data_IF_547107261366
#
_entry.id   IF_547107261366
#
_cell.length_a   1.000
_cell.length_b   1.000
_cell.length_c   1.000
_cell.angle_alpha   90.00
_cell.angle_beta   90.00
_cell.angle_gamma   90.00
#
_symmetry.space_group_name_H-M   'P 1'
#
loop_
_entity.id
_entity.type
_entity.pdbx_description
1 polymer ?
#
# COMPACT_ATOMS: atom_id res chain seq x y z
N UNK A 1 7.58 -6.50 -6.91
CA UNK A 1 6.48 -6.89 -7.43
C UNK A 1 6.16 -8.55 -7.03
N UNK A 2 7.08 -8.99 -7.47
CA UNK A 2 6.80 -10.58 -6.93
C UNK A 2 6.85 -10.90 -5.74
N UNK A 3 7.39 -10.75 -4.64
CA UNK A 3 7.19 -10.44 -3.04
C UNK A 3 6.19 -10.33 -3.00
N UNK A 4 5.56 -9.27 -3.59
CA UNK A 4 4.11 -8.61 -2.85
C UNK A 4 3.33 -9.23 -3.23
N UNK A 5 3.39 -9.79 -4.47
CA UNK A 5 2.16 -10.90 -4.78
C UNK A 5 2.13 -11.72 -4.33
N UNK A 6 3.57 -12.79 -3.88
CA UNK A 6 3.62 -14.45 -3.25
C UNK A 6 3.25 -14.06 -1.75
N UNK A 7 3.53 -13.07 -1.11
CA UNK A 7 3.44 -12.61 -0.02
C UNK A 7 1.69 -12.40 0.70
N UNK A 8 1.24 -11.44 -0.73
CA UNK A 8 -0.49 -11.49 -0.48
C UNK A 8 -1.23 -12.33 -0.73
N UNK A 9 -0.56 -13.80 -1.94
CA UNK A 9 -1.49 -14.68 -2.05
C UNK A 9 -1.26 -15.58 -0.56
N UNK A 10 0.15 -15.92 -0.36
CA UNK A 10 0.28 -16.85 1.05
C UNK A 10 -0.30 -16.60 2.33
N UNK A 11 0.04 -15.24 2.88
CA UNK A 11 -0.90 -14.53 3.53
C UNK A 11 -2.04 -14.75 3.41
N UNK A 12 -3.20 -14.16 2.09
CA UNK A 12 -4.44 -14.65 2.01
C UNK A 12 -4.60 -16.28 2.12
N UNK A 13 -4.09 -16.98 1.79
CA UNK A 13 -4.08 -18.34 1.84
C UNK A 13 -4.28 -18.90 3.21
N UNK A 14 -3.01 -18.62 3.96
CA UNK A 14 -2.92 -19.20 5.49
C UNK A 14 -4.06 -18.54 6.03
N UNK A 15 -4.91 -17.55 6.02
CA UNK A 15 -5.79 -16.40 6.82
C UNK A 15 -6.86 -17.53 6.33
N UNK A 16 -7.17 -17.58 5.39
CA UNK A 16 -8.40 -18.11 4.71
C UNK A 16 -8.51 -19.70 5.43
N UNK A 17 -7.50 -20.31 5.50
CA UNK A 17 -7.30 -21.67 5.96
C UNK A 17 -7.78 -21.44 7.40
N UNK A 18 -7.38 -20.66 8.34
CA UNK A 18 -7.31 -19.84 9.54
C UNK A 18 -8.74 -19.69 10.25
N UNK A 19 -9.62 -18.46 9.17
CA UNK A 19 -10.67 -18.28 9.96
C UNK A 19 -11.58 -19.15 9.01
N UNK A 20 -11.65 -20.43 7.98
CA UNK A 20 -12.04 -21.51 7.67
C UNK A 20 -12.73 -22.30 8.99
N UNK A 21 -11.29 -22.69 9.74
CA UNK A 21 -11.39 -23.79 10.26
C UNK A 21 -11.76 -23.28 11.79
N UNK A 22 -11.61 -21.63 12.14
CA UNK A 22 -11.89 -21.64 13.65
C UNK A 22 -13.21 -20.80 13.64
N UNK A 23 -13.66 -20.52 12.38
CA UNK A 23 -15.10 -19.59 12.48
C UNK A 23 -16.27 -20.68 11.67
N UNK A 24 -16.86 -20.93 12.42
CA UNK A 24 -18.39 -21.67 11.69
C UNK A 24 -19.02 -21.33 11.11
N UNK A 25 -19.78 -21.63 10.31
CA UNK A 25 -21.04 -21.70 9.07
C UNK A 25 -19.68 -20.55 7.59
N UNK A 26 -18.82 -20.59 8.14
CA UNK A 26 -18.00 -19.82 6.69
C UNK A 26 -17.61 -20.68 5.78
N UNK A 27 -18.31 -20.71 4.55
CA UNK A 27 -17.61 -21.26 3.35
C UNK A 27 -16.18 -20.86 3.28
N UNK A 28 -15.10 -21.79 2.36
CA UNK A 28 -14.09 -21.52 2.03
C UNK A 28 -14.04 -19.94 1.03
N UNK A 29 -14.76 -19.89 0.38
CA UNK A 29 -15.06 -18.56 -0.73
C UNK A 29 -15.02 -17.22 0.33
N UNK A 30 -16.16 -17.36 1.19
CA UNK A 30 -15.98 -16.22 2.25
C UNK A 30 -15.06 -16.33 2.90
N UNK A 31 -14.16 -17.39 3.32
CA UNK A 31 -12.95 -17.38 4.15
C UNK A 31 -11.88 -16.58 3.14
N UNK A 32 -12.10 -16.68 2.04
CA UNK A 32 -10.93 -15.91 1.22
C UNK A 32 -11.24 -14.31 0.73
N UNK A 33 -12.43 -14.16 0.60
CA UNK A 33 -13.17 -12.67 0.85
C UNK A 33 -12.69 -12.26 2.04
N UNK A 34 -12.97 -12.23 3.37
CA UNK A 34 -12.42 -11.57 4.19
C UNK A 34 -10.80 -12.03 4.77
N UNK A 35 -9.85 -12.66 4.61
CA UNK A 35 -9.11 -13.11 4.56
C UNK A 35 -7.85 -11.94 3.54
N UNK A 36 -8.50 -11.59 2.51
CA UNK A 36 -7.97 -10.83 1.06
C UNK A 36 -7.50 -9.53 2.17
N UNK A 37 -8.56 -8.90 2.48
CA UNK A 37 -8.48 -7.24 3.75
C UNK A 37 -7.36 -7.68 4.35
N UNK A 38 -7.11 -8.65 5.28
CA UNK A 38 -6.17 -8.87 6.30
C UNK A 38 -5.11 -9.18 5.91
N UNK A 39 -4.73 -9.09 4.67
CA UNK A 39 -3.11 -9.50 3.62
C UNK A 39 -2.61 -8.88 3.05
N UNK A 40 -3.94 -7.10 2.94
CA UNK A 40 -2.96 -6.56 2.62
C UNK A 40 -2.15 -5.15 3.02
N UNK A 41 -0.80 -4.63 2.80
CA UNK A 41 0.03 -4.29 3.52
C UNK A 41 -0.54 -2.71 3.41
N UNK A 42 -0.88 -1.82 4.75
CA UNK A 42 -0.83 -0.72 4.60
C UNK A 42 -0.15 0.61 4.14
N UNK A 43 -0.03 0.96 3.01
CA UNK A 43 0.47 1.93 2.28
C UNK A 43 0.48 3.18 3.09
N UNK A 44 -0.67 3.54 3.64
CA UNK A 44 -0.96 4.28 4.64
C UNK A 44 0.31 5.03 5.54
N UNK A 45 0.56 3.46 6.48
CA UNK A 45 1.11 3.42 7.51
C UNK A 45 2.57 3.23 7.09
N UNK A 46 2.97 2.43 6.42
CA UNK A 46 4.48 2.52 5.80
C UNK A 46 5.15 3.57 5.20
N UNK A 47 4.23 4.53 4.35
CA UNK A 47 5.20 5.56 3.69
C UNK A 47 5.55 6.54 4.80
N UNK A 48 4.81 7.02 5.53
CA UNK A 48 5.52 8.35 6.32
C UNK A 48 6.30 7.65 7.53
N UNK A 49 6.49 5.93 7.19
CA UNK A 49 6.86 5.71 8.55
C UNK A 49 8.58 5.04 8.00
N UNK A 50 8.62 4.56 6.86
CA UNK A 50 9.78 4.46 6.13
C UNK A 50 10.84 5.62 5.28
N UNK A 51 10.59 7.04 6.14
CA UNK A 51 11.03 8.27 5.79
C UNK A 51 12.63 8.39 6.07
N UNK A 52 12.42 7.19 7.37
CA UNK A 52 14.00 7.96 7.94
C UNK A 52 14.90 6.61 7.74
N UNK A 53 14.31 5.14 6.68
CA UNK A 53 15.57 4.32 6.17
C UNK A 53 16.48 4.36 5.43
N UNK A 54 17.26 3.62 4.88
CA UNK A 54 18.33 3.96 3.91
C UNK A 54 17.21 3.96 2.65
N UNK A 55 17.55 4.57 1.48
CA UNK A 55 17.13 4.53 -0.09
C UNK A 55 16.65 3.46 -0.54
N UNK A 56 17.46 2.26 -0.60
CA UNK A 56 17.18 0.82 -0.83
C UNK A 56 16.10 0.63 -0.09
N UNK A 57 15.73 0.41 1.27
CA UNK A 57 15.03 -0.23 2.64
C UNK A 57 13.58 0.51 2.31
N UNK A 58 14.03 2.00 1.92
CA UNK A 58 12.85 2.71 1.96
C UNK A 58 11.99 2.59 0.98
N UNK A 59 12.40 2.58 -0.33
CA UNK A 59 12.15 2.39 -2.03
C UNK A 59 11.17 0.92 -1.95
N UNK A 60 12.39 -0.17 -1.74
CA UNK A 60 11.71 -1.36 -1.27
C UNK A 60 10.14 -1.54 -0.44
N UNK A 61 9.66 -0.74 0.70
CA UNK A 61 8.94 -0.64 1.36
C UNK A 61 7.28 -0.27 0.86
N UNK A 62 8.13 1.16 -0.12
CA UNK A 62 6.64 1.94 -1.20
C UNK A 62 6.08 0.86 -2.05
N UNK A 63 7.26 0.40 -2.57
CA UNK A 63 7.07 -0.59 -3.52
C UNK A 63 5.79 -1.51 -3.33
N UNK A 64 6.46 -2.48 -1.96
CA UNK A 64 5.99 -3.45 -1.72
C UNK A 64 4.36 -3.24 -1.42
N UNK A 65 4.29 -2.18 -0.42
CA UNK A 65 2.85 -2.16 -0.25
C UNK A 65 1.76 -1.67 -1.33
N UNK A 66 2.44 -0.46 -2.26
CA UNK A 66 1.59 -0.29 -3.27
C UNK A 66 1.28 -0.85 -4.28
N UNK A 67 2.21 -2.03 -4.44
CA UNK A 67 2.01 -3.64 -5.24
C UNK A 67 1.10 -3.98 -4.13
N UNK A 68 1.42 -4.38 -3.10
CA UNK A 68 0.16 -5.16 -2.14
C UNK A 68 -1.30 -4.48 -2.21
N UNK A 69 -1.59 -3.12 -1.78
CA UNK A 69 -2.51 -2.27 -2.56
C UNK A 69 -3.52 -2.72 -3.44
N UNK A 70 -2.71 -2.57 -4.73
CA UNK A 70 -3.25 -2.31 -6.02
C UNK A 70 -3.40 -4.45 -6.60
N UNK A 71 -3.07 -4.88 -6.03
CA UNK A 71 -3.38 -6.52 -6.18
C UNK A 71 -3.99 -7.11 -4.98
N UNK A 72 -4.17 -6.27 -3.86
CA UNK A 72 -5.29 -6.84 -3.00
C UNK A 72 -6.60 -6.27 -3.00
N UNK A 73 -6.59 -4.93 -4.10
CA UNK A 73 -7.92 -4.83 -4.63
C UNK A 73 -8.36 -5.44 -5.88
N UNK A 74 -7.40 -5.87 -6.28
CA UNK A 74 -8.18 -6.46 -7.39
C UNK A 74 -8.55 -8.16 -7.05
N UNK A 75 -8.00 -8.51 -6.31
CA UNK A 75 -8.14 -9.62 -5.54
C UNK A 75 -9.55 -9.92 -4.91
N UNK A 76 -9.73 -8.30 -4.55
CA UNK A 76 -10.75 -8.34 -3.52
C UNK A 76 -12.28 -8.77 -4.43
N UNK A 77 -11.85 -7.83 -5.68
CA UNK A 77 -13.22 -7.30 -6.30
C UNK A 77 -13.03 -8.52 -7.58
N UNK A 78 -12.12 -9.41 -7.36
CA UNK A 78 -12.18 -10.90 -8.15
C UNK A 78 -13.38 -11.50 -7.34
N UNK A 79 -13.01 -11.53 -6.21
CA UNK A 79 -13.26 -12.63 -5.15
C UNK A 79 -15.34 -12.45 -5.03
N UNK A 80 -15.23 -10.91 -4.99
CA UNK A 80 -16.78 -10.29 -4.63
C UNK A 80 -17.28 -10.54 -6.49
N UNK A 81 -16.65 -10.87 -7.08
CA UNK A 81 -17.43 -10.77 -8.27
C UNK A 81 -17.67 -11.90 -8.95
N UNK A 82 -17.42 -13.03 -8.35
CA UNK A 82 -17.89 -14.48 -7.95
C UNK A 82 -18.89 -14.93 -7.32
N UNK A 83 -19.14 -14.09 -6.33
CA UNK A 83 -20.44 -14.26 -5.58
C UNK A 83 -21.71 -13.66 -6.83
N UNK A 84 -21.53 -13.11 -7.77
CA UNK A 84 -22.88 -12.50 -8.19
C UNK A 84 -22.55 -13.65 -9.61
N UNK A 85 -23.95 -14.91 -9.46
CA UNK A 85 -23.92 -15.62 -11.06
C UNK A 85 -24.01 -15.49 -12.34
N UNK A 86 -24.95 -14.29 -12.33
CA UNK A 86 -24.90 -13.40 -13.53
C UNK A 86 -23.74 -12.87 -13.56
N UNK A 87 -22.51 -12.80 -13.13
CA UNK A 87 -21.07 -12.09 -13.68
C UNK A 87 -20.08 -13.17 -13.40
N UNK A 88 -20.67 -14.77 -12.54
CA UNK A 88 -19.60 -15.48 -12.48
C UNK A 88 -18.99 -16.36 -14.57
N UNK A 89 -18.29 -15.39 -14.66
CA UNK A 89 -17.32 -15.84 -16.10
C UNK A 89 -16.21 -16.40 -15.83
N UNK A 90 -15.87 -16.81 -14.56
CA UNK A 90 -14.78 -17.31 -14.10
C UNK A 90 -13.15 -16.10 -14.40
N UNK A 91 -12.16 -16.81 -14.40
CA UNK A 91 -10.81 -15.71 -14.69
C UNK A 91 -11.18 -14.96 -16.13
N UNK A 92 -11.74 -15.46 -17.09
CA UNK A 92 -11.62 -14.70 -18.25
C UNK A 92 -12.30 -13.53 -18.02
N UNK A 93 -13.76 -13.40 -17.94
CA UNK A 93 -14.90 -12.64 -17.75
C UNK A 93 -14.29 -11.06 -16.54
N UNK A 94 -13.55 -11.82 -15.37
CA UNK A 94 -12.77 -10.70 -14.70
C UNK A 94 -12.09 -9.87 -15.06
N UNK A 95 -10.98 -10.56 -16.21
CA UNK A 95 -9.86 -10.18 -17.08
C UNK A 95 -10.45 -9.32 -18.13
N UNK A 96 -11.46 -9.52 -18.47
CA UNK A 96 -12.23 -8.90 -19.22
C UNK A 96 -12.76 -7.13 -19.19
N UNK A 97 -13.23 -7.70 -18.18
CA UNK A 97 -13.86 -6.11 -16.87
C UNK A 97 -12.67 -5.58 -16.64
N UNK A 98 -11.87 -6.03 -15.85
CA UNK A 98 -10.49 -5.18 -15.63
C UNK A 98 -9.70 -4.80 -16.81
N UNK A 99 -9.57 -5.28 -18.21
CA UNK A 99 -9.28 -4.85 -19.56
C UNK A 99 -10.54 -3.54 -19.68
N UNK A 100 -11.84 -3.57 -19.71
CA UNK A 100 -12.29 -2.26 -19.97
C UNK A 100 -12.51 -1.75 -18.84
N UNK A 101 -11.91 -1.50 -17.51
CA UNK A 101 -12.04 -0.92 -16.51
C UNK A 101 -10.41 -0.03 -16.83
N UNK A 102 -9.10 -0.92 -17.53
CA UNK A 102 -8.48 0.05 -17.79
C UNK A 102 -8.78 0.66 -19.23
N UNK A 103 -9.40 0.65 -20.49
CA UNK A 103 -9.59 1.30 -21.17
C UNK A 103 -10.24 2.25 -21.02
N UNK A 104 -11.50 2.38 -20.09
CA UNK A 104 -12.21 3.46 -19.45
C UNK A 104 -11.64 4.50 -18.95
N UNK A 105 -10.89 3.41 -17.84
CA UNK A 105 -10.32 4.84 -17.09
C UNK A 105 -9.13 5.41 -17.51
N UNK A 106 -8.51 4.95 -18.63
CA UNK A 106 -7.10 5.40 -19.56
C UNK A 106 -8.21 6.40 -20.12
N UNK A 107 -9.44 6.54 -20.91
CA UNK A 107 -10.01 7.58 -22.24
C UNK A 107 -10.29 8.18 -21.04
N UNK A 108 -11.04 8.43 -20.13
CA UNK A 108 -11.42 9.50 -18.94
C UNK A 108 -10.45 10.36 -18.47
N UNK A 109 -9.50 9.55 -18.18
CA UNK A 109 -8.22 10.51 -17.26
C UNK A 109 -7.73 11.41 -18.67
N UNK A 110 -7.86 10.62 -20.26
CA UNK A 110 -7.52 11.96 -20.99
C UNK A 110 -7.82 13.12 -21.25
N UNK A 111 -9.31 12.82 -21.28
CA UNK A 111 -10.54 13.43 -21.11
C UNK A 111 -10.51 14.65 -19.88
N UNK A 112 -10.08 14.27 -18.87
CA UNK A 112 -10.07 14.87 -18.11
C UNK A 112 -8.80 16.43 -17.86
N UNK A 113 -7.61 15.27 -18.20
CA UNK A 113 -6.63 15.82 -18.17
C UNK A 113 -6.68 16.75 -19.47
N UNK A 114 -7.02 16.98 -20.03
CA UNK A 114 -6.94 18.12 -21.61
C UNK A 114 -8.36 18.93 -21.49
N UNK A 115 -9.35 18.58 -20.51
CA UNK A 115 -10.50 19.43 -20.28
C UNK A 115 -9.95 20.93 -19.16
N UNK A 116 -9.30 19.81 -18.28
CA UNK A 116 -8.80 21.16 -17.34
C UNK A 116 -7.66 21.65 -17.65
N UNK A 117 -6.96 21.48 -18.51
CA UNK A 117 -5.91 22.18 -18.69
C UNK A 117 -6.28 23.71 -19.31
N UNK A 118 -7.41 23.47 -19.99
CA UNK A 118 -8.21 24.80 -20.53
C UNK A 118 -8.98 25.42 -19.55
N UNK A 119 -9.17 25.22 -18.69
CA UNK A 119 -9.80 25.94 -17.34
C UNK A 119 -8.86 26.72 -16.53
N UNK A 120 -8.98 27.73 -16.44
CA UNK A 120 -8.58 28.69 -16.30
C UNK A 120 -8.70 30.13 -14.35
N UNK A 121 -10.32 29.17 -14.13
CA UNK A 121 -11.07 29.46 -12.91
C UNK A 121 -9.79 28.92 -11.35
N UNK A 122 -10.05 29.35 -10.40
CA UNK A 122 -9.77 29.48 -9.47
C UNK A 122 -10.17 28.20 -8.31
N UNK A 123 -11.32 27.89 -8.30
CA UNK A 123 -11.98 27.04 -7.94
C UNK A 123 -12.31 25.59 -8.89
N UNK A 124 -10.81 25.35 -9.56
CA UNK A 124 -10.97 24.17 -10.42
C UNK A 124 -10.53 22.73 -9.86
N UNK A 125 -9.74 22.87 -8.76
CA UNK A 125 -9.18 21.58 -8.03
C UNK A 125 -10.72 20.77 -7.59
N UNK A 126 -11.62 21.57 -7.08
CA UNK A 126 -13.00 21.21 -6.12
C UNK A 126 -13.58 20.69 -7.16
N UNK A 127 -14.06 21.03 -8.88
CA UNK A 127 -14.30 20.59 -9.75
C UNK A 127 -13.30 19.46 -10.45
N UNK A 128 -12.28 19.10 -10.15
CA UNK A 128 -11.23 17.94 -10.42
C UNK A 128 -12.16 16.63 -9.34
N UNK A 129 -11.99 16.56 -7.89
CA UNK A 129 -12.85 16.38 -7.43
C UNK A 129 -14.11 15.36 -7.63
N UNK A 130 -14.82 16.42 -7.89
CA UNK A 130 -15.91 16.19 -7.81
C UNK A 130 -16.20 15.40 -9.17
N UNK A 131 -15.69 15.68 -10.33
CA UNK A 131 -15.49 14.99 -11.78
C UNK A 131 -14.76 13.51 -11.01
N UNK A 132 -13.90 13.39 -10.55
CA UNK A 132 -13.30 12.04 -9.65
C UNK A 132 -14.12 11.17 -8.76
N UNK A 133 -15.23 11.75 -8.06
CA UNK A 133 -16.14 11.27 -7.33
C UNK A 133 -17.22 10.90 -8.45
N UNK A 134 -17.90 11.69 -9.28
CA UNK A 134 -18.45 10.69 -10.60
C UNK A 134 -18.10 10.17 -11.44
N UNK A 135 -17.15 9.72 -11.80
CA UNK A 135 -16.40 9.07 -12.12
C UNK A 135 -16.22 7.58 -11.43
N UNK A 136 -15.88 7.35 -9.76
CA UNK A 136 -16.07 6.83 -9.05
C UNK A 136 -17.45 5.49 -9.25
N UNK A 137 -18.80 6.77 -8.34
CA UNK A 137 -19.82 6.49 -9.11
C UNK A 137 -20.60 5.77 -10.03
N UNK A 138 -20.18 6.68 -11.29
CA UNK A 138 -20.35 5.78 -12.25
C UNK A 138 -19.59 4.30 -12.37
N UNK A 139 -18.56 4.28 -12.12
CA UNK A 139 -17.93 2.95 -11.90
C UNK A 139 -18.70 2.04 -11.25
N UNK A 140 -19.08 2.55 -10.01
CA UNK A 140 -19.55 1.70 -9.00
C UNK A 140 -20.89 1.06 -9.41
N UNK A 141 -21.64 1.94 -10.23
CA UNK A 141 -23.21 1.63 -10.53
C UNK A 141 -22.19 0.53 -11.99
N UNK A 142 -21.61 0.78 -13.08
CA UNK A 142 -21.59 -0.31 -13.62
C UNK A 142 -20.59 -1.21 -13.61
N UNK A 143 -20.80 -1.83 -11.91
CA UNK A 143 -19.87 -2.74 -11.21
C UNK A 143 -18.46 -2.52 -11.89
N UNK A 144 -17.45 -2.14 -12.17
CA UNK A 144 -16.53 -1.78 -12.29
C UNK A 144 -15.83 -1.94 -10.88
N UNK A 145 -14.02 -1.61 -11.28
CA UNK A 145 -13.62 -1.79 -9.76
C UNK A 145 -13.16 -0.42 -10.07
N UNK A 146 -14.04 0.67 -9.43
CA UNK A 146 -14.53 2.22 -9.11
C UNK A 146 -13.05 2.83 -8.39
N UNK A 147 -11.71 2.14 -7.81
CA UNK A 147 -10.43 2.26 -7.32
C UNK A 147 -9.29 1.76 -8.22
N UNK A 148 -9.78 1.17 -9.19
CA UNK A 148 -8.87 0.94 -10.33
C UNK A 148 -8.79 2.28 -11.22
N UNK A 149 -10.25 2.62 -11.25
CA UNK A 149 -10.76 3.82 -12.33
C UNK A 149 -9.26 5.28 -11.76
N UNK A 150 -9.52 5.12 -10.00
CA UNK A 150 -9.14 6.36 -9.43
C UNK A 150 -7.46 6.38 -9.97
N UNK A 151 -7.29 4.88 -9.61
CA UNK A 151 -5.29 4.94 -9.52
C UNK A 151 -5.44 4.89 -10.60
N UNK A 152 -5.64 4.57 -11.73
CA UNK A 152 -5.53 4.62 -12.97
C UNK A 152 -5.46 6.40 -13.79
N UNK A 153 -6.19 7.10 -12.94
CA UNK A 153 -6.28 8.93 -13.78
C UNK A 153 -4.57 9.39 -12.26
N UNK A 154 -4.79 8.72 -11.45
CA UNK A 154 -3.65 9.26 -10.42
C UNK A 154 -2.43 8.70 -11.32
N UNK A 155 -2.37 7.71 -11.99
CA UNK A 155 -1.03 7.41 -12.59
C UNK A 155 -0.59 7.94 -13.89
N UNK A 156 -1.69 8.12 -14.67
CA UNK A 156 -1.69 8.77 -15.31
C UNK A 156 -0.91 10.86 -15.33
N UNK A 157 -2.12 11.16 -14.25
CA UNK A 157 -1.66 12.48 -14.26
C UNK A 157 0.07 12.78 -13.62
N UNK A 158 -0.13 11.90 -12.79
CA UNK A 158 1.60 11.71 -12.35
C UNK A 158 2.72 11.51 -13.21
N UNK A 159 1.99 10.92 -14.03
CA UNK A 159 3.10 10.47 -15.76
C UNK A 159 3.31 10.57 -16.60
N UNK A 160 1.95 12.45 -16.63
CA UNK A 160 2.03 12.75 -17.95
C UNK A 160 3.19 12.76 -19.04
N UNK A 161 4.18 13.23 -19.21
CA UNK A 161 5.38 12.91 -20.25
C UNK A 161 5.69 11.47 -20.84
N UNK A 162 5.27 10.14 -19.84
CA UNK A 162 5.00 9.38 -20.38
C UNK A 162 3.64 9.01 -21.05
N UNK A 163 2.82 9.28 -20.59
CA UNK A 163 1.44 8.97 -21.19
C UNK A 163 1.23 9.55 -22.64
N UNK A 164 1.25 11.10 -22.11
CA UNK A 164 1.36 12.06 -23.65
C UNK A 164 2.73 12.40 -24.79
N UNK A 165 3.21 11.03 -25.12
CA UNK A 165 4.30 10.96 -26.11
C UNK A 165 3.99 11.04 -27.57
N UNK A 166 4.56 12.03 -28.44
CA UNK A 166 3.94 11.40 -29.91
C UNK A 166 3.48 13.29 -30.18
N UNK A 167 2.22 12.27 -31.14
CA UNK A 167 1.62 13.27 -31.49
C UNK A 167 0.13 13.84 -30.56
N UNK A 168 0.15 13.28 -29.17
CA UNK A 168 -0.76 13.36 -28.31
C UNK A 168 0.10 14.63 -27.36
N UNK A 169 1.29 14.87 -27.46
CA UNK A 169 2.40 15.90 -26.53
C UNK A 169 1.95 17.16 -27.17
N UNK A 170 1.09 17.48 -28.43
CA UNK A 170 0.63 18.49 -29.20
C UNK A 170 -0.25 18.78 -28.35
N UNK A 171 -1.19 18.18 -27.76
CA UNK A 171 -2.04 18.82 -26.77
C UNK A 171 -2.44 18.70 -25.59
N UNK A 172 -0.95 18.52 -25.29
CA UNK A 172 -0.81 18.74 -23.62
C UNK A 172 -0.17 20.33 -23.29
N UNK A 173 -0.76 21.03 -22.46
CA UNK A 173 0.02 22.19 -22.09
C UNK A 173 0.63 21.77 -20.57
N UNK A 174 2.30 21.67 -20.64
CA UNK A 174 2.75 20.51 -19.90
C UNK A 174 2.55 21.53 -18.59
N UNK A 175 2.87 22.76 -18.24
CA UNK A 175 3.50 23.46 -17.30
C UNK A 175 1.67 23.99 -16.60
N UNK A 176 0.70 24.15 -17.15
CA UNK A 176 -0.72 23.59 -16.36
C UNK A 176 -1.13 22.75 -15.90
N UNK A 177 -0.85 21.48 -16.22
CA UNK A 177 -1.33 20.46 -16.25
C UNK A 177 0.15 20.10 -15.21
N UNK A 178 0.58 20.23 -15.01
CA UNK A 178 1.72 20.21 -14.09
C UNK A 178 1.41 20.87 -13.12
N UNK A 179 1.20 22.23 -12.71
CA UNK A 179 0.48 22.96 -11.37
C UNK A 179 -0.76 22.59 -10.98
N UNK A 180 -1.58 21.54 -12.50
CA UNK A 180 -2.82 21.05 -11.62
C UNK A 180 -2.56 19.79 -10.84
N UNK A 181 -1.32 19.00 -11.11
CA UNK A 181 -0.74 17.59 -10.42
C UNK A 181 -0.18 18.14 -9.11
N UNK A 182 -0.01 19.32 -8.98
CA UNK A 182 0.88 19.47 -7.78
C UNK A 182 -0.20 19.74 -6.89
N UNK A 183 -1.15 20.60 -7.51
CA UNK A 183 -1.88 21.05 -6.22
C UNK A 183 -3.03 19.62 -5.94
N UNK A 184 -3.44 19.48 -6.71
CA UNK A 184 -4.19 18.05 -6.38
C UNK A 184 -3.60 16.87 -5.47
N UNK A 185 -2.18 17.02 -5.62
CA UNK A 185 -1.13 15.94 -4.97
C UNK A 185 -1.34 16.60 -3.15
N UNK A 186 -1.21 17.80 -3.24
CA UNK A 186 -1.21 18.85 -1.80
C UNK A 186 -2.43 18.52 -1.58
N UNK A 187 -3.58 18.88 -1.94
CA UNK A 187 -5.06 18.78 -1.26
C UNK A 187 -5.55 17.26 -1.31
N UNK A 188 -5.16 16.71 -2.23
CA UNK A 188 -5.26 15.05 -1.36
C UNK A 188 -4.48 14.58 -0.50
N UNK A 189 -3.20 14.93 -0.25
CA UNK A 189 -2.53 14.60 0.23
C UNK A 189 -2.71 15.17 2.24
N UNK A 190 -2.81 16.41 2.13
CA UNK A 190 -3.51 17.04 3.57
C UNK A 190 -5.15 16.39 3.86
N UNK A 191 -6.20 16.29 2.26
CA UNK A 191 -7.24 15.89 3.12
C UNK A 191 -7.24 13.91 3.46
N UNK A 192 -5.79 13.24 2.77
CA UNK A 192 -6.33 11.74 3.29
C UNK A 192 -5.53 11.41 5.13
N UNK A 193 -4.58 13.03 5.38
CA UNK A 193 -4.49 12.69 6.54
C UNK A 193 -5.32 13.05 7.80
N UNK A 194 -6.08 14.25 7.30
CA UNK A 194 -7.60 14.44 8.35
C UNK A 194 -8.33 13.25 8.11
N UNK A 195 -8.69 12.71 6.80
CA UNK A 195 -9.52 11.15 6.73
C UNK A 195 -9.27 10.27 7.81
N UNK A 196 -7.55 9.56 7.33
CA UNK A 196 -7.02 8.89 7.91
C UNK A 196 -7.06 8.95 9.64
N UNK A 197 -6.62 10.28 10.34
CA UNK A 197 -7.12 10.50 11.28
C UNK A 197 -8.38 10.53 12.32
N UNK A 198 -8.83 10.87 11.64
CA UNK A 198 -10.10 10.80 11.75
C UNK A 198 -10.97 9.09 12.26
N UNK A 199 -10.88 8.49 10.34
CA UNK A 199 -11.18 7.31 10.44
C UNK A 199 -10.45 6.08 11.87
N UNK A 200 -9.23 6.23 11.80
CA UNK A 200 -8.72 5.54 13.10
C UNK A 200 -9.51 5.93 14.31
N UNK A 201 -9.35 7.39 14.79
CA UNK A 201 -10.46 7.67 15.87
C UNK A 201 -11.60 6.94 16.10
N UNK A 202 -12.84 6.99 15.17
CA UNK A 202 -13.90 6.97 14.90
C UNK A 202 -13.93 5.64 14.82
N UNK A 203 -13.22 4.76 14.05
CA UNK A 203 -12.89 3.47 14.06
C UNK A 203 -12.66 2.82 15.79
N UNK A 204 -11.76 3.01 16.30
CA UNK A 204 -11.00 3.25 17.54
C UNK A 204 -12.02 3.20 18.80
N UNK A 205 -13.16 4.33 18.66
CA UNK A 205 -14.59 4.57 19.29
C UNK A 205 -15.83 3.48 19.13
N UNK A 206 -15.91 3.11 18.24
CA UNK A 206 -16.70 2.59 17.74
C UNK A 206 -16.49 0.91 18.27
N UNK A 207 -15.55 0.45 18.55
CA UNK A 207 -15.41 -1.11 18.83
C UNK A 207 -15.53 -1.31 20.08
N UNK A 208 -16.36 -2.33 20.56
CA UNK A 208 -16.34 -2.69 22.24
C UNK A 208 -15.05 -3.74 22.38
N UNK A 209 -14.47 -3.13 23.39
CA UNK A 209 -13.01 -3.70 24.38
C UNK A 209 -13.34 -5.07 24.52
N UNK A 210 -14.41 -5.45 25.03
CA UNK A 210 -15.06 -6.54 25.21
C UNK A 210 -14.44 -7.70 24.60
N UNK A 211 -14.86 -7.42 22.66
CA UNK A 211 -13.93 -8.32 21.55
C UNK A 211 -13.18 -8.88 21.52
N UNK A 212 -12.23 -7.58 22.48
CA UNK A 212 -10.75 -7.93 22.11
C UNK A 212 -9.83 -8.40 23.38
N UNK A 213 -10.91 -8.73 24.50
CA UNK A 213 -10.70 -9.77 25.62
C UNK A 213 -10.60 -10.98 25.49
N UNK A 214 -11.94 -11.60 24.17
CA UNK A 214 -12.19 -12.66 24.52
C UNK A 214 -10.99 -13.41 23.72
N UNK A 215 -11.08 -14.73 24.37
CA UNK A 215 -9.79 -15.35 24.34
C UNK A 215 -10.07 -15.97 22.65
N UNK A 216 -11.07 -16.19 22.12
CA UNK A 216 -11.13 -16.87 20.57
C UNK A 216 -10.47 -15.91 19.48
N UNK A 217 -11.30 -14.47 19.80
CA UNK A 217 -10.42 -13.69 18.64
C UNK A 217 -9.51 -13.01 19.11
N UNK A 218 -8.79 -13.54 20.32
CA UNK A 218 -7.25 -12.94 20.62
C UNK A 218 -6.48 -14.14 20.31
N UNK A 219 -7.01 -15.36 20.17
CA UNK A 219 -6.36 -16.50 19.20
C UNK A 219 -6.22 -16.51 17.73
N UNK A 220 -7.15 -16.44 17.53
CA UNK A 220 -7.30 -16.55 15.83
C UNK A 220 -7.01 -15.00 14.99
N UNK A 221 -6.60 -13.93 15.68
CA UNK A 221 -5.98 -13.02 15.49
C UNK A 221 -4.56 -12.96 15.99
N UNK A 222 -4.18 -13.83 16.84
CA UNK A 222 -2.59 -14.15 17.10
C UNK A 222 -2.07 -15.16 16.27
N UNK A 223 -2.83 -16.15 15.53
CA UNK A 223 -2.28 -17.15 14.36
C UNK A 223 -2.12 -16.44 12.96
N UNK A 224 -3.11 -15.15 13.62
CA UNK A 224 -2.98 -14.84 11.51
C UNK A 224 -1.34 -13.85 11.39
N UNK A 225 -1.56 -13.31 12.92
CA UNK A 225 -0.62 -12.01 12.92
C UNK A 225 0.87 -13.26 12.69
N UNK A 226 1.21 -14.37 13.73
CA UNK A 226 2.42 -15.22 13.53
C UNK A 226 2.39 -15.60 11.91
N UNK A 227 1.51 -16.24 11.32
CA UNK A 227 1.44 -17.05 9.79
C UNK A 227 1.77 -15.50 9.21
N UNK A 228 1.45 -14.32 9.15
CA UNK A 228 2.38 -13.32 7.94
C UNK A 228 3.51 -13.13 8.44
N UNK A 229 3.96 -12.70 9.65
CA UNK A 229 5.22 -12.70 10.05
C UNK A 229 6.45 -14.52 9.33
N UNK A 230 5.70 -15.02 9.78
CA UNK A 230 6.55 -16.53 9.33
C UNK A 230 6.91 -16.29 7.44
N UNK A 231 5.13 -16.45 7.11
CA UNK A 231 5.82 -16.13 5.49
C UNK A 231 6.34 -15.09 5.04
N UNK A 232 6.52 -13.99 5.92
CA UNK A 232 7.45 -12.88 5.50
C UNK A 232 9.19 -13.06 5.52
N UNK A 233 9.02 -13.65 6.65
CA UNK A 233 10.44 -14.45 6.95
C UNK A 233 11.30 -15.07 6.26
N UNK A 234 10.14 -16.19 5.56
CA UNK A 234 10.44 -17.44 4.65
C UNK A 234 10.68 -16.07 2.82
N UNK A 235 10.01 -15.59 2.90
CA UNK A 235 9.94 -14.68 1.78
C UNK A 235 11.45 -13.99 1.59
N UNK A 236 11.35 -12.62 2.69
CA UNK A 236 12.45 -12.23 2.77
C UNK A 236 14.26 -12.97 2.50
N UNK A 237 13.78 -13.93 3.16
CA UNK A 237 15.33 -15.02 3.46
C UNK A 237 15.56 -15.18 2.24
N UNK A 238 14.59 -15.49 1.47
CA UNK A 238 14.74 -16.34 0.17
C UNK A 238 15.25 -15.17 -1.00
N UNK A 239 14.41 -13.65 -1.10
CA UNK A 239 14.87 -13.15 -1.89
C UNK A 239 15.90 -11.56 -1.46
N UNK A 240 15.74 -11.53 -0.31
CA UNK A 240 16.72 -10.43 0.54
C UNK A 240 17.92 -10.64 0.81
N UNK A 241 18.09 -12.10 1.44
CA UNK A 241 19.25 -12.97 2.30
C UNK A 241 18.81 -12.34 3.84
N UNK A 242 20.27 -12.06 4.28
CA UNK A 242 20.46 -11.99 5.58
C UNK A 242 19.79 -10.69 6.21
N UNK A 243 19.94 -9.43 5.93
CA UNK A 243 19.80 -7.81 6.30
C UNK A 243 18.17 -7.78 6.27
N UNK A 244 17.28 -8.68 6.78
CA UNK A 244 16.13 -8.42 6.74
C UNK A 244 15.46 -7.73 8.01
N UNK A 245 16.42 -7.57 8.88
CA UNK A 245 15.86 -6.06 9.72
C UNK A 245 16.12 -4.82 9.40
N UNK A 246 15.13 -3.63 9.72
CA UNK A 246 13.73 -4.36 10.63
C UNK A 246 12.99 -4.47 9.28
N UNK A 247 13.35 -4.62 7.92
CA UNK A 247 11.78 -5.03 6.92
C UNK A 247 11.15 -5.90 6.90
N UNK A 248 11.15 -6.90 8.51
CA UNK A 248 10.16 -7.82 8.32
C UNK A 248 9.14 -7.29 9.35
N UNK A 249 9.64 -6.60 10.05
CA UNK A 249 8.71 -6.24 11.10
C UNK A 249 7.50 -4.88 10.25
N UNK A 250 8.36 -4.76 9.38
CA UNK A 250 7.54 -3.21 9.20
C UNK A 250 6.49 -3.85 7.52
N UNK A 251 4.95 -4.66 8.69
CA UNK A 251 4.01 -5.21 8.21
C UNK A 251 2.54 -4.66 8.56
N UNK A 252 2.20 -3.24 8.65
CA UNK A 252 1.15 -2.70 9.23
C UNK A 252 -0.24 -3.35 8.54
N UNK A 253 -1.36 -3.75 8.96
CA UNK A 253 -2.29 -3.57 8.22
C UNK A 253 -2.99 -2.05 8.88
N UNK A 254 -4.25 -1.90 8.29
CA UNK A 254 -4.61 -0.60 8.36
C UNK A 254 -5.98 -0.22 7.44
N UNK A 255 -5.84 1.20 6.67
CA UNK A 255 -6.95 1.51 6.37
C UNK A 255 -7.32 1.23 5.58
N UNK A 256 -7.01 0.31 3.61
CA UNK A 256 -7.22 -0.19 3.20
C UNK A 256 -8.06 -1.56 3.57
N UNK A 257 -7.92 -2.13 4.87
CA UNK A 257 -7.72 -3.77 5.67
C UNK A 257 -9.17 -3.18 5.86
N UNK A 258 -9.62 -1.88 6.38
CA UNK A 258 -11.39 -1.93 6.73
C UNK A 258 -12.03 -1.14 6.34
N UNK A 259 -11.57 -0.45 5.21
CA UNK A 259 -12.35 -0.22 3.60
C UNK A 259 -12.94 -1.30 2.56
N UNK A 260 -11.73 -2.25 2.57
CA UNK A 260 -12.59 -3.59 2.29
C UNK A 260 -13.25 -4.07 2.58
N UNK A 261 -13.17 -4.43 4.04
CA UNK A 261 -14.01 -5.12 5.26
C UNK A 261 -15.58 -4.30 4.72
N UNK A 262 -15.31 -3.09 5.01
CA UNK A 262 -16.62 -2.52 4.82
C UNK A 262 -17.16 -2.42 3.40
N UNK A 263 -16.70 -2.98 2.53
CA UNK A 263 -17.17 -2.80 1.07
C UNK A 263 -17.70 -4.51 1.17
N UNK A 264 -17.16 -5.79 2.23
CA UNK A 264 -18.02 -7.03 1.31
C UNK A 264 -19.51 -6.65 1.48
N UNK A 265 -20.04 -7.52 0.45
CA UNK A 265 -21.65 -7.47 -0.41
C UNK A 265 -22.41 -7.61 1.48
N UNK A 266 -23.79 -7.40 1.28
CA UNK A 266 -24.33 -7.78 3.08
C UNK A 266 -24.46 -9.20 2.82
N UNK A 267 -24.99 -10.06 1.50
CA UNK A 267 -25.20 -11.33 1.19
C UNK A 267 -23.72 -12.08 1.48
N UNK A 268 -22.75 -11.87 0.82
CA UNK A 268 -21.51 -12.47 2.04
C UNK A 268 -21.24 -11.59 3.18
N UNK A 269 -21.77 -11.23 4.02
CA UNK A 269 -21.51 -11.17 5.60
C UNK A 269 -21.90 -12.34 6.49
N UNK A 270 -21.14 -13.07 7.31
CA UNK A 270 -21.15 -13.81 8.18
C UNK A 270 -21.27 -13.37 9.17
N UNK A 271 -22.44 -13.49 10.43
CA UNK A 271 -23.15 -12.82 11.67
C UNK A 271 -21.95 -13.50 12.67
N UNK A 272 -21.12 -14.81 12.62
CA UNK A 272 -19.87 -15.52 13.04
C UNK A 272 -19.09 -15.00 13.49
N UNK A 273 -18.63 -13.59 12.41
CA UNK A 273 -17.73 -12.81 12.50
C UNK A 273 -17.30 -12.06 13.56
N UNK A 274 -16.43 -12.14 14.69
CA UNK A 274 -16.15 -10.64 15.21
C UNK A 274 -15.70 -9.64 14.42
N UNK A 275 -15.75 -8.41 14.09
CA UNK A 275 -15.32 -7.41 13.61
C UNK A 275 -13.35 -7.19 14.49
N UNK A 276 -13.73 -7.44 16.13
CA UNK A 276 -12.35 -7.55 17.08
C UNK A 276 -11.33 -8.42 16.38
N UNK A 277 -11.50 -9.47 15.32
CA UNK A 277 -10.59 -9.62 15.04
C UNK A 277 -9.36 -8.81 14.15
N UNK A 278 -10.50 -7.81 13.06
CA UNK A 278 -9.70 -7.07 12.29
C UNK A 278 -8.46 -6.24 12.73
N UNK A 279 -9.47 -5.95 14.27
CA UNK A 279 -9.07 -4.25 15.52
C UNK A 279 -6.98 -5.15 15.65
N UNK A 280 -7.48 -6.39 16.20
CA UNK A 280 -6.46 -6.62 16.53
C UNK A 280 -5.33 -7.04 15.64
N UNK A 281 -5.87 -7.46 14.71
CA UNK A 281 -4.52 -7.29 13.91
C UNK A 281 -3.85 -6.31 13.39
N UNK A 282 -4.47 -5.20 13.38
CA UNK A 282 -4.16 -3.63 12.48
C UNK A 282 -3.12 -3.16 13.96
N UNK A 283 -3.95 -3.19 14.94
CA UNK A 283 -2.95 -2.96 16.22
C UNK A 283 -1.85 -3.31 16.70
N UNK A 284 -2.00 -4.71 16.73
CA UNK A 284 -0.87 -5.92 16.94
C UNK A 284 0.32 -5.59 15.99
N UNK A 285 0.18 -5.75 14.66
CA UNK A 285 0.80 -5.36 13.49
C UNK A 285 1.66 -3.79 13.40
N UNK A 286 0.77 -3.02 13.84
CA UNK A 286 1.13 -1.58 14.27
C UNK A 286 2.20 -1.33 15.29
N UNK A 287 1.71 -2.11 16.51
CA UNK A 287 2.58 -2.07 17.61
C UNK A 287 4.25 -3.01 17.28
N UNK A 288 3.87 -3.72 16.79
CA UNK A 288 4.96 -4.64 16.04
C UNK A 288 6.24 -3.59 15.39
N UNK A 289 5.36 -2.79 14.66
CA UNK A 289 6.30 -1.87 13.17
C UNK A 289 6.81 -0.63 14.30
N UNK A 290 5.95 -0.42 15.05
CA UNK A 290 6.49 0.81 16.01
C UNK A 290 7.79 0.22 16.90
N UNK A 291 7.61 -0.80 17.30
CA UNK A 291 8.73 -1.29 17.88
C UNK A 291 10.21 -1.52 17.49
N UNK A 292 9.87 -1.73 16.07
CA UNK A 292 11.03 -2.23 14.94
C UNK A 292 11.16 -1.08 14.56
N UNK A 293 10.93 -0.02 14.44
CA UNK A 293 11.33 1.81 13.93
C UNK A 293 12.36 1.89 14.86
N UNK A 294 11.87 1.93 16.25
CA UNK A 294 12.61 2.72 17.23
C UNK A 294 13.55 1.82 17.50
N UNK A 295 13.94 0.40 17.48
CA UNK A 295 14.74 0.02 17.62
C UNK A 295 15.82 -0.25 16.35
N UNK A 296 15.56 0.13 15.41
CA UNK A 296 16.20 1.03 13.91
C UNK A 296 17.24 2.20 14.46
N UNK A 297 16.11 3.17 14.80
CA UNK A 297 16.46 4.25 14.69
C UNK A 297 17.91 4.28 16.00
N UNK A 298 17.49 3.26 17.16
CA UNK A 298 18.37 3.34 18.16
C UNK A 298 19.87 2.75 17.42
N UNK A 299 19.49 2.02 16.67
CA UNK A 299 21.17 1.15 16.11
C UNK A 299 21.33 2.01 15.34
N UNK A 300 21.27 2.99 14.75
CA UNK A 300 21.34 3.66 13.57
C UNK A 300 22.17 4.88 14.51
N UNK A 301 21.99 5.37 15.59
CA UNK A 301 22.08 6.48 16.38
C UNK A 301 23.56 5.80 17.19
N UNK A 302 23.69 4.41 17.70
CA UNK A 302 24.83 3.74 18.31
C UNK A 302 25.67 4.14 16.96
N UNK A 303 25.80 3.38 16.18
CA UNK A 303 26.03 3.34 14.74
C UNK A 303 27.17 4.90 14.18
N UNK A 304 26.91 5.67 14.65
CA UNK A 304 27.13 7.28 14.62
C UNK A 304 27.98 7.43 15.52
N UNK A 305 27.16 7.16 16.81
CA UNK A 305 28.41 7.12 18.00
C UNK A 305 29.91 6.80 18.01
N UNK A 306 30.10 5.45 17.69
CA UNK A 306 30.63 4.64 17.41
C UNK A 306 31.97 4.91 16.62
N UNK A 307 31.16 5.74 15.00
CA UNK A 307 32.18 6.40 14.28
C UNK A 307 32.72 7.72 14.51
N UNK A 308 32.16 8.39 15.55
CA UNK A 308 32.64 9.50 15.81
C UNK A 308 33.33 9.49 17.29
N UNK A 309 33.56 8.57 17.72
CA UNK A 309 34.55 8.17 18.59
C UNK A 309 35.50 7.79 18.25
N UNK A 310 35.63 7.08 17.06
CA UNK A 310 36.60 6.30 16.27
C UNK A 310 37.39 7.93 15.43
N UNK A 311 37.84 8.81 16.13
CA UNK A 311 38.35 9.76 14.99
C UNK A 311 39.80 9.10 14.10
N UNK A 312 39.41 8.79 13.01
CA UNK A 312 40.43 8.74 11.95
C UNK A 312 41.53 9.75 11.86
N UNK A 313 42.58 9.83 12.49
CA UNK A 313 43.74 10.23 11.69
C UNK A 313 43.97 10.92 10.68
N UNK A 314 43.09 12.05 10.34
CA UNK A 314 44.07 12.02 9.03
C UNK A 314 45.50 12.58 8.99
N UNK A 315 46.19 11.68 8.25
CA UNK A 315 47.83 11.94 8.05
C UNK A 315 47.99 12.53 6.92
N UNK A 316 48.32 14.02 7.16
CA UNK A 316 48.63 14.55 5.51
C UNK A 316 49.39 14.11 4.97
N UNK A 317 48.92 13.73 3.84
CA UNK A 317 49.44 13.13 2.53
C UNK A 317 51.36 13.74 2.33
N UNK A 318 52.42 13.37 2.51
CA UNK A 318 53.45 13.70 2.71
C UNK A 318 54.37 13.02 0.96
N UNK A 319 54.57 14.15 -0.05
CA UNK A 319 54.90 13.68 -1.06
C UNK A 319 56.40 13.04 -0.96
N UNK A 320 56.74 11.56 -1.24
CA UNK A 320 57.88 11.19 -1.30
C UNK A 320 58.99 12.39 -1.88
N UNK A 321 60.21 12.33 -0.84
CA UNK A 321 60.89 13.49 -1.26
C UNK A 321 62.22 12.41 -2.39
N UNK A 322 62.47 12.80 -3.42
CA UNK A 322 63.61 12.09 -4.12
C UNK A 322 64.89 12.01 -3.38
N UNK A 323 65.47 11.37 -2.95
CA UNK A 323 66.85 11.60 -2.36
C UNK A 323 67.67 12.04 -3.65
N UNK A 324 68.39 13.23 -3.70
CA UNK A 324 69.34 13.75 -4.82
C UNK A 324 70.50 13.25 -4.82
N UNK A 325 70.76 11.74 -5.86
CA UNK A 325 71.71 11.07 -5.68
C UNK A 325 73.37 11.98 -6.13
N UNK A 326 73.59 12.89 -5.49
CA UNK A 326 74.70 14.07 -6.25
C UNK A 326 75.61 13.95 -4.71
N UNK A 327 76.29 12.70 -4.72
CA UNK A 327 77.70 12.88 -4.27
C UNK A 327 78.63 12.16 -5.42
N UNK A 328 78.76 12.73 -5.90
CA UNK A 328 80.16 12.28 -6.83
C UNK A 328 81.37 13.00 -6.02
N UNK A 329 81.82 12.08 -5.51
CA UNK A 329 83.43 12.37 -5.25
C UNK A 329 84.17 11.00 -4.74
#
# INVERSE_FOLDING_TARGET
MAIALIGLVASAWIAALILYNFIPEMTMQSAWLYATPLSILSSAIIIPSVSGLHKDKKEFHIYESTFSDILGIMLFYFLTGKLNPTQDSGVIGFTGNLALTIIISLIASYAIILIFQRIKSQVKLFLLIAVLLLLYALGKQMHLSSLIIILIFGLVIANMKLFFKGKLSRFLQYEKAHHIYHELHTITAETAFVVRTFFFVIFGVTITITSLLDLKVAGISSLIIISIYIIRFILLRIFEGKDIIPQLFIAPRGLITVLLFYAIPQEAQIATFEPGILLFVIIGTSLIMTGAMIYDKRRASNAIKMTNERKIGTVKWKAPIVEDSSTIE
#
